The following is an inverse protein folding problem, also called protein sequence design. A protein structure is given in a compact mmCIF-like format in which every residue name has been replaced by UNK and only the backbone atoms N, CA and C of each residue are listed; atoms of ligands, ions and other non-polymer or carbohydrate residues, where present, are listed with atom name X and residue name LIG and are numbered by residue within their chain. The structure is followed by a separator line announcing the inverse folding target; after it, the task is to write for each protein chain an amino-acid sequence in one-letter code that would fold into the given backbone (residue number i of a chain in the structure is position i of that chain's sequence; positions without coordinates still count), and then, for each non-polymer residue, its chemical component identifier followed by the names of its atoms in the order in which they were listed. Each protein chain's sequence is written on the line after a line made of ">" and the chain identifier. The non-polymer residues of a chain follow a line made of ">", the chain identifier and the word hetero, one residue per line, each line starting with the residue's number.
data_IF_049336560998
#
_entry.id   IF_049336560998
#
_cell.length_a   1.000
_cell.length_b   1.000
_cell.length_c   1.000
_cell.angle_alpha   90.00
_cell.angle_beta   90.00
_cell.angle_gamma   90.00
#
_symmetry.space_group_name_H-M   'P 1'
#
loop_
_entity.id
_entity.type
_entity.pdbx_description
1 polymer ?
#
# COMPACT_ATOMS: atom_id res chain seq x y z
N UNK A 1 18.46 27.31 -30.25
CA UNK A 1 18.89 26.45 -28.94
C UNK A 1 17.70 26.72 -28.11
N UNK A 2 16.73 25.81 -27.78
CA UNK A 2 15.94 26.02 -26.82
C UNK A 2 16.58 26.23 -25.56
N UNK A 3 16.13 26.95 -24.64
CA UNK A 3 16.64 25.98 -22.99
C UNK A 3 15.56 26.54 -21.98
N UNK A 4 15.64 25.27 -21.44
CA UNK A 4 14.74 24.50 -20.61
C UNK A 4 14.51 25.43 -19.02
N UNK A 5 13.92 26.35 -19.25
CA UNK A 5 13.66 27.36 -17.29
C UNK A 5 12.84 26.86 -16.28
N UNK A 6 12.52 25.98 -16.14
CA UNK A 6 11.20 25.40 -16.04
C UNK A 6 11.36 25.78 -14.40
N UNK A 7 12.31 25.64 -13.45
CA UNK A 7 12.53 25.55 -12.06
C UNK A 7 11.83 26.98 -11.55
N UNK A 8 12.24 28.15 -11.82
CA UNK A 8 12.00 29.29 -11.33
C UNK A 8 10.39 29.85 -11.60
N UNK A 9 9.51 29.23 -12.52
CA UNK A 9 8.17 29.41 -13.31
C UNK A 9 7.43 28.23 -11.98
N UNK A 10 8.43 27.17 -11.52
CA UNK A 10 7.53 26.12 -10.72
C UNK A 10 7.43 26.47 -9.17
N UNK A 11 8.75 27.52 -8.97
CA UNK A 11 8.92 27.40 -7.52
C UNK A 11 7.87 28.90 -7.60
N UNK A 12 7.55 29.74 -8.30
CA UNK A 12 6.39 30.83 -8.35
C UNK A 12 4.99 30.02 -8.52
N UNK A 13 4.57 29.16 -8.35
CA UNK A 13 3.60 28.40 -8.25
C UNK A 13 3.21 27.83 -6.84
N UNK A 14 4.32 27.08 -6.41
CA UNK A 14 4.53 27.04 -5.22
C UNK A 14 4.58 27.98 -4.29
N UNK A 15 5.05 29.24 -4.38
CA UNK A 15 4.68 30.38 -3.32
C UNK A 15 3.18 30.73 -4.25
N UNK A 16 2.27 30.54 -4.97
CA UNK A 16 1.18 30.86 -5.08
C UNK A 16 0.30 30.02 -4.38
N UNK A 17 0.44 28.83 -4.40
CA UNK A 17 -0.26 28.19 -3.33
C UNK A 17 0.29 28.00 -1.89
N UNK A 18 1.02 28.66 -1.42
CA UNK A 18 1.77 28.75 -0.08
C UNK A 18 0.78 30.00 0.26
N UNK A 19 0.60 31.16 -0.71
CA UNK A 19 0.16 32.17 -0.27
C UNK A 19 -1.05 32.55 -0.46
N UNK A 20 -1.44 31.73 -0.63
CA UNK A 20 -3.04 31.43 -0.98
C UNK A 20 -4.06 32.97 -1.21
N UNK A 21 -3.06 33.51 -2.36
CA UNK A 21 -3.82 34.73 -3.09
C UNK A 21 -4.46 33.93 -4.11
N UNK A 22 -5.10 35.07 -4.26
CA UNK A 22 -6.60 35.14 -4.85
C UNK A 22 -7.21 33.33 -5.30
N UNK A 23 -7.39 32.81 -4.18
CA UNK A 23 -8.33 31.30 -4.07
C UNK A 23 -9.12 31.28 -4.48
N UNK A 24 -9.78 30.44 -5.35
CA UNK A 24 -11.05 30.05 -5.51
C UNK A 24 -11.58 28.66 -5.38
N UNK A 25 -10.64 27.81 -4.77
CA UNK A 25 -11.02 26.51 -4.29
C UNK A 25 -10.97 26.30 -2.79
N UNK A 26 -11.96 25.75 -1.96
CA UNK A 26 -11.79 25.08 -0.62
C UNK A 26 -12.17 24.02 -0.33
N UNK A 27 -10.62 22.81 -0.28
CA UNK A 27 -10.90 21.46 -0.05
C UNK A 27 -10.88 21.35 1.32
N UNK A 28 -11.77 21.00 1.60
CA UNK A 28 -11.45 20.04 3.02
C UNK A 28 -11.56 19.03 3.39
N UNK A 29 -10.26 18.25 3.86
CA UNK A 29 -9.61 17.00 3.94
C UNK A 29 -9.67 16.45 5.33
N UNK A 30 -9.82 15.51 5.11
CA UNK A 30 -9.65 15.03 6.92
C UNK A 30 -11.29 14.74 7.42
N UNK A 31 -11.32 13.71 8.16
CA UNK A 31 -12.56 13.12 8.98
C UNK A 31 -13.12 14.37 10.35
N UNK A 32 -13.99 14.35 10.93
CA UNK A 32 -14.35 15.29 11.87
C UNK A 32 -13.10 15.23 13.17
N UNK A 33 -12.29 14.98 13.44
CA UNK A 33 -11.06 15.47 14.26
C UNK A 33 -10.52 15.72 14.06
N UNK A 34 -10.11 15.70 12.48
CA UNK A 34 -8.51 15.77 11.80
C UNK A 34 -8.78 17.01 10.29
N UNK A 35 -10.22 17.45 10.16
CA UNK A 35 -10.45 18.29 9.21
C UNK A 35 -9.82 19.39 9.08
N UNK A 36 -9.12 19.70 8.23
CA UNK A 36 -8.28 20.96 7.61
C UNK A 36 -9.02 21.50 6.04
N UNK A 37 -9.10 22.85 6.03
CA UNK A 37 -9.42 23.45 4.81
C UNK A 37 -7.80 23.56 4.16
N UNK A 38 -7.95 23.02 2.80
CA UNK A 38 -6.73 23.50 2.12
C UNK A 38 -7.66 24.73 0.95
N UNK A 39 -6.30 25.57 0.81
CA UNK A 39 -7.13 26.39 -0.54
C UNK A 39 -5.99 26.60 -1.68
N UNK A 40 -6.58 26.62 -2.89
CA UNK A 40 -6.35 26.32 -4.44
C UNK A 40 -6.74 27.10 -5.26
N UNK A 41 -6.37 26.84 -6.51
CA UNK A 41 -6.89 27.59 -7.42
C UNK A 41 -7.47 26.31 -8.80
N UNK A 42 -8.93 26.70 -9.01
CA UNK A 42 -9.50 25.79 -10.17
C UNK A 42 -8.59 25.86 -11.46
N UNK A 43 -8.31 26.77 -12.07
CA UNK A 43 -7.56 26.91 -12.93
C UNK A 43 -6.01 25.86 -13.11
N UNK A 44 -5.41 26.12 -11.96
CA UNK A 44 -4.14 25.65 -11.70
C UNK A 44 -4.61 23.75 -11.70
N UNK A 45 -5.67 23.31 -10.80
CA UNK A 45 -6.23 22.19 -10.81
C UNK A 45 -6.68 21.53 -11.92
N UNK A 46 -7.06 21.89 -12.74
CA UNK A 46 -8.28 22.03 -13.81
C UNK A 46 -7.37 21.31 -14.66
N UNK A 47 -6.47 22.18 -14.94
CA UNK A 47 -5.04 22.02 -16.02
C UNK A 47 -4.31 20.74 -15.99
N UNK A 48 -3.96 20.01 -14.80
CA UNK A 48 -3.52 19.41 -14.56
C UNK A 48 -4.46 17.73 -14.23
N UNK A 49 -5.26 17.73 -13.84
CA UNK A 49 -6.29 16.66 -13.63
C UNK A 49 -7.44 16.96 -14.51
N UNK A 50 -8.37 15.70 -15.25
CA UNK A 50 -9.46 15.87 -16.18
C UNK A 50 -10.41 15.96 -14.24
N UNK A 51 -10.03 14.79 -13.75
CA UNK A 51 -10.57 15.09 -12.29
C UNK A 51 -11.58 15.75 -11.95
N UNK A 52 -10.12 16.63 -11.71
CA UNK A 52 -10.52 18.80 -11.04
C UNK A 52 -11.28 19.33 -11.96
N UNK A 53 -11.07 19.30 -13.51
CA UNK A 53 -11.63 19.95 -14.53
C UNK A 53 -13.23 19.72 -14.55
N UNK A 54 -13.36 18.14 -14.85
CA UNK A 54 -14.57 17.91 -14.60
C UNK A 54 -15.17 18.28 -13.33
N UNK A 55 -14.55 18.36 -11.93
CA UNK A 55 -15.58 19.08 -10.80
C UNK A 55 -15.46 20.58 -10.31
N UNK A 56 -15.12 20.96 -11.36
CA UNK A 56 -15.11 22.59 -11.35
C UNK A 56 -16.02 22.93 -12.36
N UNK A 57 -16.29 21.85 -13.38
CA UNK A 57 -16.96 22.60 -14.66
C UNK A 57 -18.29 21.60 -14.48
N UNK A 58 -18.87 20.80 -13.90
CA UNK A 58 -20.12 20.53 -13.95
C UNK A 58 -20.78 20.68 -13.07
N UNK A 59 -20.76 21.48 -11.85
CA UNK A 59 -21.20 21.81 -11.11
C UNK A 59 -21.30 20.37 -10.24
N UNK A 60 -19.97 19.65 -10.21
CA UNK A 60 -19.97 18.64 -8.76
C UNK A 60 -19.56 18.96 -7.72
N UNK A 61 -18.48 20.36 -7.60
CA UNK A 61 -18.35 21.09 -6.36
C UNK A 61 -19.46 21.73 -6.19
N UNK A 62 -19.79 22.12 -5.14
CA UNK A 62 -20.64 23.31 -4.48
C UNK A 62 -20.06 24.49 -4.57
N UNK A 63 -20.72 25.97 -5.08
CA UNK A 63 -20.11 26.74 -5.08
C UNK A 63 -20.31 27.29 -4.23
N UNK A 64 -19.89 28.10 -2.84
CA UNK A 64 -20.51 29.29 -1.86
C UNK A 64 -19.50 30.45 -1.79
N UNK A 65 -20.51 31.79 -1.84
CA UNK A 65 -20.26 32.86 -2.23
C UNK A 65 -18.90 33.02 -3.59
N UNK A 66 -19.49 32.05 -4.38
CA UNK A 66 -18.59 31.88 -5.42
C UNK A 66 -16.91 31.22 -5.39
N UNK A 67 -16.82 30.78 -5.05
CA UNK A 67 -15.83 29.50 -4.38
C UNK A 67 -16.38 28.37 -4.40
N UNK A 68 -15.16 27.36 -5.04
CA UNK A 68 -15.39 26.20 -5.22
C UNK A 68 -15.39 25.27 -3.46
N UNK A 69 -16.22 24.60 -3.27
CA UNK A 69 -15.87 23.61 -2.23
C UNK A 69 -15.84 22.27 -2.20
N UNK A 70 -14.60 21.55 -2.09
CA UNK A 70 -14.76 19.80 -2.17
C UNK A 70 -14.66 19.29 -0.69
N UNK A 71 -15.27 18.61 -0.56
CA UNK A 71 -15.19 17.92 0.43
C UNK A 71 -14.85 16.39 0.61
N UNK A 72 -13.81 16.07 1.12
CA UNK A 72 -12.49 14.70 0.72
C UNK A 72 -12.40 14.34 2.14
N UNK A 73 -13.64 13.56 3.02
CA UNK A 73 -13.09 13.31 4.24
C UNK A 73 -12.12 12.20 4.42
N UNK A 74 -12.12 11.08 3.46
CA UNK A 74 -11.41 10.52 3.23
C UNK A 74 -9.76 10.13 3.39
N UNK A 75 -9.29 11.17 2.69
CA UNK A 75 -8.11 11.46 2.29
C UNK A 75 -7.61 12.63 3.35
N UNK A 76 -6.52 12.51 4.31
CA UNK A 76 -6.06 13.19 5.16
C UNK A 76 -5.52 14.21 4.79
N UNK A 77 -5.27 15.81 5.44
CA UNK A 77 -5.06 16.93 4.95
C UNK A 77 -3.52 16.87 4.54
N UNK A 78 -2.50 16.26 5.06
CA UNK A 78 -1.84 16.27 4.79
C UNK A 78 -1.18 15.30 3.67
N UNK A 79 -1.64 14.05 2.89
CA UNK A 79 -1.63 13.26 1.79
C UNK A 79 -2.00 14.47 0.64
N UNK A 80 -3.29 14.66 1.06
CA UNK A 80 -4.35 15.89 -0.01
C UNK A 80 -2.99 16.98 0.00
N UNK A 81 -2.16 17.64 0.81
CA UNK A 81 -1.30 19.17 0.34
C UNK A 81 -0.21 18.46 -0.25
N UNK A 82 0.22 17.36 -0.16
CA UNK A 82 0.96 16.49 -1.01
C UNK A 82 0.56 16.55 -2.59
N UNK A 83 -0.42 16.26 -2.43
CA UNK A 83 -1.12 15.59 -4.35
C UNK A 83 -1.20 17.48 -4.39
N UNK A 84 -1.67 18.18 -4.16
CA UNK A 84 -1.74 19.27 -4.19
C UNK A 84 -0.24 20.33 -4.70
N UNK A 85 0.74 20.05 -3.94
CA UNK A 85 1.78 20.38 -4.26
C UNK A 85 2.45 19.95 -5.35
N UNK A 86 2.11 18.45 -5.41
CA UNK A 86 2.38 18.28 -7.07
C UNK A 86 2.20 18.95 -8.26
N UNK A 87 0.48 18.78 -8.19
CA UNK A 87 0.02 19.66 -9.49
C UNK A 87 0.09 20.92 -9.04
N UNK A 88 0.57 21.88 -8.72
CA UNK A 88 1.62 22.95 -8.76
C UNK A 88 2.51 22.98 -9.07
N UNK A 89 3.59 22.26 -8.67
CA UNK A 89 4.92 22.68 -9.12
C UNK A 89 6.00 21.75 -9.54
N UNK A 90 4.64 20.19 -9.61
CA UNK A 90 5.27 18.75 -9.65
C UNK A 90 6.43 18.13 -8.58
N UNK A 91 6.83 19.11 -7.63
CA UNK A 91 7.03 18.50 -6.12
C UNK A 91 6.48 17.28 -5.60
N UNK A 92 7.39 16.00 -5.29
CA UNK A 92 6.50 15.63 -4.97
C UNK A 92 7.52 14.53 -3.23
N UNK A 93 7.47 15.25 -2.12
CA UNK A 93 7.94 14.64 -1.12
C UNK A 93 7.41 13.11 -0.77
N UNK A 94 8.19 12.02 -0.92
CA UNK A 94 8.32 10.63 -0.91
C UNK A 94 9.28 10.09 0.76
N UNK A 95 9.33 11.17 0.82
CA UNK A 95 9.95 10.98 2.46
C UNK A 95 9.27 10.73 3.08
N UNK A 96 8.18 10.16 3.33
CA UNK A 96 6.78 10.24 4.32
C UNK A 96 7.33 9.02 4.97
N UNK A 97 7.78 8.90 6.53
CA UNK A 97 8.18 8.23 6.74
C UNK A 97 7.87 6.65 7.59
N UNK A 98 6.56 6.19 6.59
CA UNK A 98 6.06 5.69 7.37
C UNK A 98 5.15 4.75 6.32
N UNK A 99 5.21 3.31 5.60
CA UNK A 99 4.38 3.25 4.71
C UNK A 99 2.89 3.04 4.67
N UNK A 100 2.59 3.13 5.83
CA UNK A 100 1.01 3.61 5.82
C UNK A 100 0.98 5.09 4.61
N UNK A 101 1.81 5.81 4.89
CA UNK A 101 1.30 7.08 4.61
C UNK A 101 1.75 7.06 2.74
N UNK A 102 2.22 6.12 2.48
CA UNK A 102 2.55 5.82 0.75
C UNK A 102 1.75 5.66 0.05
N UNK A 103 1.35 4.46 1.24
CA UNK A 103 0.04 3.44 0.94
C UNK A 103 -1.48 4.67 0.75
N UNK A 104 -1.74 5.53 1.42
CA UNK A 104 -2.80 6.14 1.53
C UNK A 104 -2.48 7.20 0.41
N UNK A 105 -1.67 7.64 -0.21
CA UNK A 105 -1.01 8.63 -1.09
C UNK A 105 -1.55 7.75 -2.17
N UNK A 106 -1.22 6.57 -2.88
CA UNK A 106 -1.26 5.72 -3.62
C UNK A 106 -3.11 5.47 -3.77
N UNK A 107 -3.62 5.71 -2.98
CA UNK A 107 -5.31 5.34 -3.05
C UNK A 107 -6.09 6.49 -3.57
N UNK A 108 -5.52 7.86 -2.66
CA UNK A 108 -5.89 9.07 -3.21
C UNK A 108 -5.65 9.07 -4.23
N UNK A 109 -4.14 8.93 -4.94
CA UNK A 109 -4.47 9.26 -6.33
C UNK A 109 -5.21 8.46 -7.38
N UNK A 110 -5.66 7.28 -7.11
CA UNK A 110 -6.53 6.61 -7.96
C UNK A 110 -7.66 7.14 -7.62
N UNK A 111 -8.26 7.32 -6.36
CA UNK A 111 -9.55 8.17 -6.75
C UNK A 111 -9.94 9.45 -7.10
N UNK A 112 -8.84 10.27 -7.57
CA UNK A 112 -8.63 11.70 -8.06
C UNK A 112 -7.72 11.43 -9.24
N UNK A 113 -7.52 10.05 -9.90
CA UNK A 113 -7.59 9.98 -11.18
C UNK A 113 -6.48 10.39 -11.66
N UNK A 114 -5.04 10.76 -10.78
CA UNK A 114 -3.57 11.10 -11.14
C UNK A 114 -2.93 9.67 -10.94
N UNK A 115 -3.52 8.87 -12.79
CA UNK A 115 -2.67 7.81 -13.08
C UNK A 115 -0.91 8.14 -12.91
N UNK A 116 -0.81 8.80 -14.01
CA UNK A 116 0.75 9.08 -13.99
C UNK A 116 1.30 9.24 -12.92
N UNK A 117 0.87 9.92 -11.33
CA UNK A 117 1.14 9.67 -10.17
C UNK A 117 1.36 8.33 -9.56
N UNK A 118 0.30 8.14 -9.52
CA UNK A 118 0.03 6.94 -9.13
C UNK A 118 1.10 5.12 -9.84
N UNK A 119 1.21 5.49 -10.92
CA UNK A 119 2.18 4.75 -11.44
C UNK A 119 3.83 5.17 -11.17
N UNK A 120 4.22 6.45 -10.97
CA UNK A 120 5.22 7.10 -10.81
C UNK A 120 5.73 6.52 -9.26
N UNK A 121 4.84 6.76 -8.58
CA UNK A 121 4.87 6.35 -6.91
C UNK A 121 5.06 4.89 -6.84
N UNK A 122 4.61 3.56 -7.60
CA UNK A 122 4.41 2.73 -7.83
C UNK A 122 5.88 2.10 -8.21
N UNK A 123 6.43 2.81 -9.55
CA UNK A 123 8.05 2.30 -9.89
C UNK A 123 8.40 2.78 -8.90
N UNK A 124 8.60 4.09 -7.70
CA UNK A 124 9.71 4.29 -6.58
C UNK A 124 9.82 3.58 -5.61
N UNK A 125 8.44 2.35 -4.97
CA UNK A 125 8.45 1.95 -4.19
C UNK A 125 9.07 0.21 -4.92
N UNK A 126 8.87 0.00 -5.87
CA UNK A 126 9.01 -0.99 -6.75
C UNK A 126 11.11 -0.89 -6.47
N UNK A 127 11.44 0.26 -6.83
CA UNK A 127 13.42 0.56 -6.55
C UNK A 127 13.61 1.00 -5.74
N UNK A 128 12.83 0.60 -4.54
CA UNK A 128 13.15 0.58 -3.13
C UNK A 128 13.50 -0.95 -2.67
N UNK A 129 13.24 -2.35 -3.78
CA UNK A 129 13.65 -3.63 -3.32
C UNK A 129 13.14 -4.18 -2.22
N UNK A 130 12.57 -3.53 -1.80
CA UNK A 130 11.40 -4.73 -0.36
C UNK A 130 10.11 -5.05 -0.68
N UNK A 131 10.58 -6.30 -1.48
CA UNK A 131 9.24 -7.47 -1.78
C UNK A 131 8.42 -7.56 -0.49
N UNK A 132 8.46 -7.47 0.78
CA UNK A 132 7.79 -8.00 1.24
C UNK A 132 7.12 -6.09 1.79
N UNK A 133 7.25 -4.98 2.34
CA UNK A 133 7.10 -3.93 2.50
C UNK A 133 5.94 -3.74 1.15
N UNK A 134 6.10 -3.76 -0.24
CA UNK A 134 5.64 -4.24 -0.99
C UNK A 134 3.89 -4.68 -1.10
N UNK A 135 4.33 -5.67 -0.31
CA UNK A 135 3.29 -6.96 -0.62
C UNK A 135 2.31 -6.39 0.57
N UNK A 136 2.28 -5.74 1.63
CA UNK A 136 1.99 -5.51 2.51
C UNK A 136 1.26 -4.31 2.21
N UNK A 137 1.61 -3.12 1.32
CA UNK A 137 0.82 -1.78 0.87
C UNK A 137 -0.07 -2.44 -0.38
N UNK A 138 0.53 -3.30 -0.88
CA UNK A 138 -0.14 -4.00 -2.24
C UNK A 138 -1.53 -4.76 -1.74
N UNK A 139 -1.59 -5.72 -0.58
CA UNK A 139 -2.35 -6.09 0.10
C UNK A 139 -3.49 -4.99 0.39
N UNK A 140 -3.39 -3.75 1.21
CA UNK A 140 -4.43 -2.70 2.21
C UNK A 140 -5.36 -2.72 0.43
N UNK A 141 -5.39 -2.48 -0.31
CA UNK A 141 -5.88 -2.10 -1.42
C UNK A 141 -5.90 -3.17 -2.68
N UNK A 142 -7.13 -3.79 -3.16
CA UNK A 142 -7.40 -4.95 -4.11
C UNK A 142 -6.80 -4.26 -5.58
N UNK A 143 -6.57 -2.91 -5.72
CA UNK A 143 -6.23 -2.44 -7.11
C UNK A 143 -4.69 -2.26 -7.40
N UNK A 144 -3.73 -2.77 -6.58
CA UNK A 144 -2.68 -2.33 -6.57
C UNK A 144 -1.75 -4.33 -7.21
N UNK A 145 -2.41 -4.23 -8.33
CA UNK A 145 -1.67 -5.52 -9.22
C UNK A 145 -0.51 -6.06 -9.34
N UNK A 146 -0.24 -4.26 -10.19
CA UNK A 146 1.79 -4.25 -10.43
C UNK A 146 2.34 -4.57 -9.19
N UNK A 147 1.74 -4.08 -8.05
CA UNK A 147 2.77 -4.06 -6.64
C UNK A 147 2.95 -5.73 -6.12
N UNK A 148 1.94 -5.93 -6.52
CA UNK A 148 1.11 -7.33 -6.24
C UNK A 148 1.94 -8.25 -6.70
N UNK A 149 1.85 -8.50 -7.72
CA UNK A 149 2.79 -9.35 -9.06
C UNK A 149 4.19 -9.02 -9.32
N UNK A 150 4.93 -7.83 -8.32
CA UNK A 150 6.25 -7.93 -8.07
C UNK A 150 6.64 -8.38 -6.78
N UNK A 151 6.15 -8.06 -5.69
CA UNK A 151 6.40 -8.60 -4.48
C UNK A 151 6.13 -10.50 -4.71
N UNK A 152 5.12 -10.72 -4.83
CA UNK A 152 5.20 -12.29 -5.19
C UNK A 152 5.97 -12.74 -6.06
N UNK A 153 6.43 -12.31 -6.87
CA UNK A 153 7.40 -12.59 -7.77
C UNK A 153 8.87 -12.78 -7.42
N UNK A 154 9.01 -11.23 -6.97
CA UNK A 154 10.40 -11.47 -6.29
C UNK A 154 10.59 -12.43 -4.58
N UNK A 155 9.85 -12.41 -4.02
CA UNK A 155 9.68 -13.89 -2.92
C UNK A 155 9.86 -15.12 -3.51
N UNK A 156 8.99 -15.33 -4.72
CA UNK A 156 9.03 -16.58 -5.17
C UNK A 156 10.70 -17.00 -6.04
N UNK A 157 11.10 -15.76 -6.37
CA UNK A 157 12.32 -16.14 -7.17
C UNK A 157 13.52 -16.22 -5.53
N UNK A 158 13.33 -15.52 -5.09
CA UNK A 158 14.81 -15.59 -3.69
C UNK A 158 13.30 -15.75 -2.46
N UNK A 159 13.05 -17.09 -1.85
CA UNK A 159 12.12 -17.17 -1.06
C UNK A 159 13.00 -16.98 0.64
N UNK A 160 14.31 -17.02 0.24
CA UNK A 160 14.51 -17.19 1.52
C UNK A 160 14.77 -15.38 2.10
N UNK A 161 14.50 -14.62 1.51
CA UNK A 161 14.29 -13.00 2.10
C UNK A 161 13.28 -13.12 3.07
N UNK A 162 11.89 -14.14 2.76
CA UNK A 162 10.93 -14.39 3.88
C UNK A 162 11.25 -15.08 4.84
N UNK A 163 11.23 -16.32 4.38
CA UNK A 163 11.22 -17.74 4.57
C UNK A 163 12.53 -17.55 5.75
N UNK A 164 13.50 -17.40 5.21
CA UNK A 164 14.72 -17.16 5.88
C UNK A 164 14.90 -16.30 7.19
N UNK A 165 13.78 -15.49 7.67
CA UNK A 165 13.63 -15.14 8.38
C UNK A 165 12.82 -14.58 9.21
N UNK A 166 12.71 -13.96 10.40
CA UNK A 166 11.63 -13.68 11.26
C UNK A 166 10.74 -13.04 11.05
N UNK A 167 10.76 -12.28 9.78
CA UNK A 167 10.21 -11.58 9.16
C UNK A 167 8.38 -11.69 8.98
N UNK A 168 8.22 -13.36 8.65
CA UNK A 168 7.37 -14.36 8.35
C UNK A 168 6.24 -14.04 9.26
N UNK A 169 6.93 -14.32 10.64
CA UNK A 169 6.20 -14.61 12.12
C UNK A 169 4.59 -13.54 11.84
N UNK A 170 5.22 -12.48 11.36
CA UNK A 170 4.65 -10.92 11.46
C UNK A 170 3.37 -10.90 10.34
N UNK A 171 3.71 -11.78 9.34
CA UNK A 171 2.89 -12.12 8.12
C UNK A 171 1.43 -11.64 7.98
N UNK A 172 0.53 -11.23 7.49
CA UNK A 172 -0.48 -11.15 7.58
C UNK A 172 -0.98 -12.38 6.33
N UNK A 173 -2.07 -13.31 6.76
CA UNK A 173 -2.38 -14.62 6.31
C UNK A 173 -2.60 -14.51 4.52
N UNK A 174 -3.46 -13.59 4.17
CA UNK A 174 -3.81 -13.26 3.09
C UNK A 174 -2.38 -13.39 1.84
N UNK A 175 -1.18 -13.07 2.52
CA UNK A 175 -0.04 -12.52 1.34
C UNK A 175 0.89 -14.06 1.89
N UNK A 176 0.92 -14.80 2.77
CA UNK A 176 0.97 -16.54 3.19
C UNK A 176 0.07 -17.12 1.97
N UNK A 177 -1.13 -17.06 2.33
CA UNK A 177 -1.80 -17.76 1.59
C UNK A 177 -1.50 -17.65 -0.28
N UNK A 178 -1.03 -16.37 -0.64
CA UNK A 178 -1.15 -15.90 -1.56
C UNK A 178 0.16 -16.56 -2.60
N UNK A 179 1.14 -16.82 -1.49
CA UNK A 179 3.04 -16.99 -1.98
C UNK A 179 2.34 -18.80 -1.78
N UNK A 180 1.93 -18.99 -1.01
CA UNK A 180 1.53 -20.59 -1.00
C UNK A 180 0.26 -21.50 -2.33
N UNK A 181 0.00 -20.47 -2.60
CA UNK A 181 -0.66 -20.84 -4.21
C UNK A 181 0.14 -20.70 -5.17
N UNK A 182 1.39 -20.40 -5.07
CA UNK A 182 2.19 -20.61 -6.24
C UNK A 182 2.88 -21.48 -6.71
N UNK A 183 3.21 -21.66 -7.96
CA UNK A 183 3.44 -22.95 -8.21
C UNK A 183 5.33 -22.46 -9.03
N UNK A 184 5.52 -21.07 -8.44
CA UNK A 184 6.32 -20.80 -9.02
C UNK A 184 7.66 -20.56 -8.00
N UNK A 185 7.11 -20.86 -6.57
CA UNK A 185 7.90 -20.33 -5.47
C UNK A 185 9.10 -21.30 -5.32
N UNK A 186 10.29 -21.56 -4.94
CA UNK A 186 11.55 -21.80 -5.24
C UNK A 186 12.36 -22.54 -4.18
N UNK A 187 11.39 -23.63 -3.35
CA UNK A 187 11.19 -23.45 -1.91
C UNK A 187 11.00 -24.84 -1.82
N UNK A 188 11.78 -25.87 -0.96
CA UNK A 188 11.66 -27.19 -0.71
C UNK A 188 10.37 -27.29 0.33
N UNK A 189 9.13 -27.90 0.12
CA UNK A 189 8.03 -28.29 0.24
C UNK A 189 8.24 -28.59 2.06
N UNK A 190 8.57 -29.33 2.62
CA UNK A 190 9.33 -29.16 4.23
C UNK A 190 9.47 -28.05 4.15
N UNK A 191 10.58 -27.15 4.27
CA UNK A 191 10.62 -25.72 4.01
C UNK A 191 9.49 -24.84 4.36
N UNK A 192 8.44 -25.36 3.02
CA UNK A 192 7.46 -24.40 3.15
C UNK A 192 6.45 -24.63 4.60
N UNK A 193 6.53 -26.13 4.48
CA UNK A 193 5.78 -26.54 6.11
C UNK A 193 6.69 -26.55 7.03
N UNK A 194 7.62 -26.41 7.72
CA UNK A 194 8.10 -25.78 8.45
C UNK A 194 8.10 -24.51 8.68
N UNK A 195 8.50 -23.35 8.16
CA UNK A 195 7.78 -21.86 7.75
C UNK A 195 6.50 -21.95 8.69
N UNK A 196 5.21 -22.48 7.64
CA UNK A 196 4.02 -22.56 8.13
C UNK A 196 3.42 -22.74 9.62
N UNK A 197 4.84 -23.96 9.88
CA UNK A 197 4.47 -24.30 11.86
C UNK A 197 4.72 -23.25 12.42
N UNK A 198 6.05 -22.58 12.32
CA UNK A 198 6.65 -21.55 12.95
C UNK A 198 5.54 -20.16 12.64
N UNK A 199 5.14 -19.70 11.90
CA UNK A 199 3.71 -18.79 11.50
C UNK A 199 2.88 -18.96 12.23
N UNK A 200 2.46 -20.58 12.41
CA UNK A 200 1.38 -20.71 13.33
C UNK A 200 1.25 -20.41 14.84
N UNK A 201 2.62 -20.94 14.99
CA UNK A 201 3.13 -21.04 16.36
C UNK A 201 3.24 -19.12 16.75
N UNK A 202 3.54 -18.44 16.28
CA UNK A 202 3.73 -16.96 15.88
C UNK A 202 2.14 -16.15 16.08
N UNK A 203 1.24 -16.79 15.75
CA UNK A 203 -0.01 -16.25 15.68
C UNK A 203 -0.92 -16.66 16.79
N UNK A 204 -0.58 -18.10 17.52
CA UNK A 204 -0.79 -18.35 19.04
C UNK A 204 0.05 -18.54 19.89
N UNK A 205 0.84 -17.19 20.22
CA UNK A 205 1.86 -17.27 21.57
C UNK A 205 1.46 -18.54 22.70
N UNK A 206 0.16 -18.24 22.98
CA UNK A 206 0.04 -19.31 24.13
C UNK A 206 -0.20 -20.70 24.34
N UNK A 207 0.05 -21.43 22.91
CA UNK A 207 0.45 -22.70 22.81
C UNK A 207 0.83 -23.30 23.05
N UNK A 208 1.19 -24.60 23.33
CA UNK A 208 2.54 -24.73 23.82
C UNK A 208 3.27 -25.70 22.40
N UNK A 209 4.87 -25.65 22.77
CA UNK A 209 5.67 -25.63 21.40
C UNK A 209 5.54 -26.89 21.41
N UNK A 210 5.39 -28.11 22.06
CA UNK A 210 5.56 -29.32 21.87
C UNK A 210 3.95 -30.37 21.71
N UNK A 211 3.80 -30.23 20.28
CA UNK A 211 2.54 -31.30 20.38
C UNK A 211 2.02 -32.08 21.07
N UNK A 212 2.64 -32.79 21.61
CA UNK A 212 2.51 -34.24 22.45
C UNK A 212 2.08 -33.84 23.74
N UNK A 213 2.49 -32.11 24.10
CA UNK A 213 1.84 -31.78 25.96
C UNK A 213 0.33 -30.56 25.09
N UNK A 214 -0.21 -31.16 23.62
CA UNK A 214 -1.46 -30.18 23.63
C UNK A 214 -2.73 -30.79 24.24
N UNK A 215 -3.45 -29.66 25.05
CA UNK A 215 -4.69 -29.80 25.21
C UNK A 215 -5.54 -29.99 24.27
N UNK A 216 -6.84 -30.25 24.01
CA UNK A 216 -7.81 -30.42 23.12
C UNK A 216 -8.19 -28.99 22.58
N UNK A 217 -8.09 -27.98 23.37
CA UNK A 217 -8.60 -26.55 23.05
C UNK A 217 -7.13 -26.11 22.34
N UNK A 218 -5.91 -26.16 22.40
CA UNK A 218 -5.04 -25.96 21.83
C UNK A 218 -4.36 -26.98 20.47
N UNK A 219 -5.02 -27.73 20.70
CA UNK A 219 -5.32 -28.34 19.08
C UNK A 219 -6.31 -27.82 18.03
N UNK A 220 -7.85 -27.69 18.53
CA UNK A 220 -8.52 -26.89 17.98
C UNK A 220 -8.31 -25.56 17.26
N UNK A 221 -7.14 -24.69 18.25
CA UNK A 221 -6.62 -23.62 17.67
C UNK A 221 -5.90 -23.50 16.78
N UNK A 222 -4.74 -24.13 16.86
CA UNK A 222 -3.94 -24.59 15.24
C UNK A 222 -4.49 -25.39 14.46
N UNK A 223 -5.43 -26.21 14.64
CA UNK A 223 -6.47 -26.86 13.41
C UNK A 223 -6.64 -25.66 12.73
N UNK A 224 -7.65 -24.60 13.09
CA UNK A 224 -8.29 -23.05 12.89
C UNK A 224 -7.33 -22.31 11.99
N UNK A 225 -5.92 -22.08 13.00
CA UNK A 225 -5.19 -21.27 12.07
C UNK A 225 -4.70 -22.29 11.05
N UNK A 226 -4.07 -23.44 11.31
CA UNK A 226 -3.75 -23.99 9.49
C UNK A 226 -4.38 -24.43 8.62
N UNK A 227 -5.97 -24.42 8.72
CA UNK A 227 -6.97 -24.91 7.83
C UNK A 227 -6.87 -24.48 6.31
N UNK A 228 -6.79 -23.27 6.82
CA UNK A 228 -6.65 -22.59 5.24
C UNK A 228 -5.46 -22.62 4.36
N UNK A 229 -4.24 -23.17 4.99
CA UNK A 229 -3.00 -23.13 4.23
C UNK A 229 -2.86 -24.84 4.16
N UNK A 230 -3.33 -25.96 4.68
CA UNK A 230 -3.21 -27.11 4.71
C UNK A 230 -3.74 -27.68 2.87
N UNK A 231 -4.72 -27.18 2.57
CA UNK A 231 -4.37 -27.83 0.77
C UNK A 231 -3.66 -27.18 -0.10
N UNK A 232 -2.87 -26.07 0.39
CA UNK A 232 -1.90 -25.54 -0.48
C UNK A 232 -0.91 -26.56 -0.46
N UNK A 233 -0.62 -27.32 0.45
CA UNK A 233 0.68 -28.24 0.79
C UNK A 233 0.83 -28.81 0.43
N UNK A 234 2.29 -29.46 -0.57
CA UNK A 234 2.20 -30.26 -1.38
C UNK A 234 2.94 -31.56 -0.72
N UNK A 235 2.25 -32.15 0.51
CA UNK A 235 2.73 -33.14 1.46
C UNK A 235 3.34 -34.41 0.61
N UNK A 236 3.11 -34.98 -0.78
CA UNK A 236 3.60 -35.98 -1.38
C UNK A 236 4.95 -35.26 -2.33
N UNK A 237 5.43 -34.34 -2.16
CA UNK A 237 6.75 -33.53 -2.28
C UNK A 237 7.66 -33.67 -0.87
N UNK A 238 7.01 -34.22 0.28
CA UNK A 238 7.60 -33.78 1.61
C UNK A 238 8.03 -36.09 1.49
N UNK A 239 9.25 -35.88 2.13
CA UNK A 239 9.57 -37.56 2.15
C UNK A 239 9.35 -37.95 3.35
N UNK A 240 9.21 -39.29 3.27
CA UNK A 240 8.91 -40.15 4.75
C UNK A 240 9.64 -39.82 5.78
N UNK A 241 11.22 -39.66 5.60
CA UNK A 241 12.14 -39.40 6.37
C UNK A 241 12.05 -38.07 7.22
N UNK A 242 11.69 -36.90 6.33
CA UNK A 242 11.29 -36.01 7.16
C UNK A 242 9.86 -35.43 7.69
N UNK A 243 9.00 -36.68 7.41
CA UNK A 243 7.55 -36.59 7.99
C UNK A 243 7.70 -37.14 10.12
N UNK A 244 8.68 -38.24 9.86
CA UNK A 244 8.74 -38.91 11.05
C UNK A 244 9.67 -38.57 11.81
N UNK A 245 9.86 -36.95 11.77
CA UNK A 245 10.75 -36.40 12.44
C UNK A 245 10.07 -34.81 13.23
N UNK A 246 9.19 -34.99 12.99
CA UNK A 246 8.22 -34.01 13.04
C UNK A 246 6.78 -34.48 14.11
#
# INVERSE_FOLDING_TARGET
>A
MQQELFLPILSNLEKLFESKKDYDVIIKAGDDDDQKEIYAHSNILSCQSDYFDTAFSSNWAEKIDGKYVFNKPNISPHIFEIIIRYLYCGQLDLNVNNGPDISKLLVATGELGLDTLGEYIQEFLIKQNDPIGILEVAFQHENFTTLRGYGLEAICKDPYILFGTDKILSLPAQILESLLKRDDLVLDEIEVWNNLIRWAHAQQPTVNKDPSEWTKDELTLMERTLLRFIPLIRFHDITSEEYYDK
#
